data_IF_499541405022
#
_entry.id   IF_499541405022
#
_cell.length_a   1.000
_cell.length_b   1.000
_cell.length_c   1.000
_cell.angle_alpha   90.00
_cell.angle_beta   90.00
_cell.angle_gamma   90.00
#
_symmetry.space_group_name_H-M   'P 1'
#
loop_
_entity.id
_entity.type
_entity.pdbx_description
1 polymer ?
#
# COMPACT_ATOMS: atom_id res chain seq x y z
N UNK A 1 39.58 -29.73 95.30
CA UNK A 1 40.33 -28.92 94.17
C UNK A 1 39.63 -30.16 93.21
N UNK A 2 38.48 -29.69 92.63
CA UNK A 2 38.26 -30.43 90.88
C UNK A 2 36.71 -29.87 90.26
N UNK A 3 36.13 -28.17 90.85
CA UNK A 3 35.39 -28.00 90.20
C UNK A 3 35.71 -27.26 88.97
N UNK A 4 36.53 -26.89 88.34
CA UNK A 4 37.06 -25.71 87.39
C UNK A 4 37.15 -26.53 85.93
N UNK A 5 37.07 -28.11 86.01
CA UNK A 5 37.02 -29.13 85.12
C UNK A 5 35.79 -29.06 83.87
N UNK A 6 34.63 -29.11 84.81
CA UNK A 6 33.19 -29.50 84.64
C UNK A 6 32.71 -28.33 83.96
N UNK A 7 33.16 -26.87 84.79
CA UNK A 7 32.62 -25.94 83.67
C UNK A 7 33.13 -25.54 82.73
N UNK A 8 34.70 -25.87 82.43
CA UNK A 8 35.60 -26.11 81.39
C UNK A 8 34.84 -26.76 79.96
N UNK A 9 34.67 -27.58 80.44
CA UNK A 9 34.10 -28.57 79.34
C UNK A 9 32.40 -28.30 79.43
N UNK A 10 31.63 -28.23 80.28
CA UNK A 10 30.62 -27.60 79.59
C UNK A 10 30.02 -25.90 78.92
N UNK A 11 31.71 -25.65 78.90
CA UNK A 11 31.73 -24.24 77.72
C UNK A 11 32.30 -24.55 76.65
N UNK A 12 33.24 -25.50 76.37
CA UNK A 12 33.70 -26.31 75.16
C UNK A 12 32.54 -26.56 74.85
N UNK A 13 32.21 -27.33 75.21
CA UNK A 13 30.61 -28.54 74.66
C UNK A 13 29.54 -27.18 74.12
N UNK A 14 29.58 -26.33 74.85
CA UNK A 14 28.32 -25.27 74.59
C UNK A 14 28.85 -24.63 73.21
N UNK A 15 30.15 -24.34 73.28
CA UNK A 15 30.69 -23.39 71.95
C UNK A 15 30.73 -24.14 70.79
N UNK A 16 31.09 -25.16 70.86
CA UNK A 16 30.83 -26.23 69.75
C UNK A 16 30.12 -26.78 69.51
N UNK A 17 28.71 -26.34 69.95
CA UNK A 17 27.33 -26.75 69.58
C UNK A 17 26.62 -25.68 69.05
N UNK A 18 27.29 -24.25 69.37
CA UNK A 18 26.69 -23.42 68.86
C UNK A 18 27.97 -22.86 67.27
N UNK A 19 28.90 -23.58 67.22
CA UNK A 19 30.16 -23.47 66.13
C UNK A 19 29.23 -24.44 65.03
N UNK A 20 28.84 -26.01 65.94
CA UNK A 20 28.28 -26.41 64.68
C UNK A 20 26.77 -26.10 63.99
N UNK A 21 26.04 -25.55 64.96
CA UNK A 21 24.98 -24.91 64.30
C UNK A 21 25.48 -23.57 63.34
N UNK A 22 26.20 -22.94 63.62
CA UNK A 22 26.31 -21.91 63.00
C UNK A 22 26.90 -22.17 61.77
N UNK A 23 27.93 -23.14 61.41
CA UNK A 23 28.70 -24.37 60.54
C UNK A 23 27.31 -24.60 59.26
N UNK A 24 26.29 -25.20 60.09
CA UNK A 24 25.16 -26.20 59.25
C UNK A 24 24.49 -25.03 58.39
N UNK A 25 23.90 -24.11 59.54
CA UNK A 25 23.37 -22.54 58.82
C UNK A 25 24.20 -21.67 57.60
N UNK A 26 25.47 -21.65 58.03
CA UNK A 26 26.04 -21.18 57.13
C UNK A 26 26.44 -22.32 55.54
N UNK A 27 26.85 -23.18 55.71
CA UNK A 27 26.86 -24.00 54.84
C UNK A 27 25.65 -24.40 54.05
N UNK A 28 24.01 -24.49 54.57
CA UNK A 28 22.85 -24.50 53.86
C UNK A 28 22.07 -22.80 53.30
N UNK A 29 23.07 -21.75 53.52
CA UNK A 29 22.27 -20.63 52.98
C UNK A 29 22.46 -20.46 51.70
N UNK A 30 21.13 -20.04 50.80
CA UNK A 30 20.95 -20.00 49.26
C UNK A 30 21.71 -18.71 49.25
N UNK A 31 21.53 -17.67 49.74
CA UNK A 31 22.34 -16.32 49.88
C UNK A 31 24.15 -16.63 49.86
N UNK A 32 24.59 -16.10 49.00
CA UNK A 32 25.63 -15.87 49.47
C UNK A 32 26.77 -15.09 49.79
N UNK A 33 27.47 -15.56 51.00
CA UNK A 33 28.12 -15.00 51.93
C UNK A 33 29.64 -14.52 51.94
N UNK A 34 30.13 -13.76 52.29
CA UNK A 34 31.48 -13.71 52.16
C UNK A 34 32.41 -12.45 53.38
N UNK A 35 33.44 -13.04 53.93
CA UNK A 35 33.82 -12.01 54.68
C UNK A 35 35.32 -11.45 53.91
N UNK A 36 35.46 -10.30 54.18
CA UNK A 36 36.74 -9.73 53.40
C UNK A 36 37.45 -9.13 54.26
N UNK A 37 38.50 -9.07 53.77
CA UNK A 37 39.66 -7.93 54.68
C UNK A 37 39.97 -6.95 53.75
N UNK A 38 39.69 -5.71 53.84
CA UNK A 38 39.57 -4.11 52.96
C UNK A 38 41.26 -3.91 52.83
N UNK A 39 41.93 -4.16 51.76
CA UNK A 39 43.63 -3.23 51.68
C UNK A 39 43.67 -2.07 51.82
N UNK A 40 44.49 -1.64 52.31
CA UNK A 40 44.74 -0.11 51.77
C UNK A 40 46.22 -0.25 50.85
N UNK A 41 47.08 0.78 49.91
CA UNK A 41 47.96 1.31 50.21
C UNK A 41 48.76 2.20 50.70
N UNK A 42 49.85 2.11 50.09
CA UNK A 42 51.23 3.36 51.31
C UNK A 42 50.83 4.30 51.23
N UNK A 43 49.51 5.07 50.44
CA UNK A 43 48.96 6.40 50.52
C UNK A 43 47.65 6.29 51.27
N UNK A 44 47.44 5.06 51.68
CA UNK A 44 45.89 4.86 52.46
C UNK A 44 44.50 4.88 52.03
N UNK A 45 44.78 4.45 50.61
CA UNK A 45 43.35 4.44 49.56
C UNK A 45 43.37 2.76 49.85
N UNK A 46 41.88 2.89 49.73
CA UNK A 46 40.98 1.23 49.21
C UNK A 46 41.62 0.76 48.03
N UNK A 47 42.61 -0.60 47.80
CA UNK A 47 42.93 -0.64 46.31
C UNK A 47 42.65 -2.47 45.80
N UNK A 48 42.10 -3.09 47.15
CA UNK A 48 41.97 -4.25 47.02
C UNK A 48 41.23 -4.98 48.18
N UNK A 49 41.08 -6.30 48.17
CA UNK A 49 40.22 -7.19 49.28
C UNK A 49 40.40 -8.20 49.37
N UNK A 50 40.77 -8.98 50.36
CA UNK A 50 41.46 -10.36 50.58
C UNK A 50 40.05 -11.31 51.49
N UNK A 51 39.45 -12.43 50.50
CA UNK A 51 38.73 -13.21 51.14
C UNK A 51 38.83 -14.11 52.25
N UNK A 52 38.19 -13.98 53.62
CA UNK A 52 38.84 -14.41 54.92
C UNK A 52 37.77 -15.83 55.03
N UNK A 53 36.48 -15.81 54.67
CA UNK A 53 35.58 -16.66 54.62
C UNK A 53 34.48 -16.35 53.46
N UNK A 54 34.32 -17.66 53.13
CA UNK A 54 32.87 -17.91 52.29
C UNK A 54 31.97 -18.71 52.38
N UNK A 55 30.65 -18.83 51.61
CA UNK A 55 30.02 -20.30 52.50
C UNK A 55 29.94 -20.74 50.47
N UNK A 56 29.08 -22.04 50.81
CA UNK A 56 28.64 -22.77 49.06
C UNK A 56 28.58 -21.98 48.85
N UNK A 57 27.52 -21.23 48.80
CA UNK A 57 26.54 -20.31 47.73
C UNK A 57 27.46 -19.41 47.23
N UNK A 58 28.38 -18.76 47.34
CA UNK A 58 29.20 -17.58 47.09
C UNK A 58 29.94 -18.19 45.78
N UNK A 59 29.99 -19.67 46.40
CA UNK A 59 30.93 -20.36 45.08
C UNK A 59 30.30 -20.19 43.68
N UNK A 60 28.92 -21.05 44.11
CA UNK A 60 27.33 -20.96 43.14
C UNK A 60 27.36 -19.51 42.45
N UNK A 61 27.38 -18.78 43.37
CA UNK A 61 26.99 -17.36 42.57
C UNK A 61 28.20 -16.52 41.59
N UNK A 62 29.35 -17.03 41.69
CA UNK A 62 30.35 -16.27 41.66
C UNK A 62 31.44 -17.24 40.53
N UNK A 63 31.22 -18.29 40.86
CA UNK A 63 31.98 -19.47 40.00
C UNK A 63 33.91 -19.46 40.27
N UNK A 64 33.87 -18.63 41.42
CA UNK A 64 35.01 -19.03 41.69
C UNK A 64 36.08 -20.04 42.72
N UNK A 65 36.80 -20.43 42.14
CA UNK A 65 37.28 -21.61 42.99
C UNK A 65 37.92 -21.65 43.95
N UNK A 66 37.88 -21.85 45.61
CA UNK A 66 39.12 -21.65 46.22
C UNK A 66 39.32 -20.13 46.25
N UNK A 67 38.20 -19.05 47.47
CA UNK A 67 38.99 -17.82 46.95
C UNK A 67 39.71 -17.34 48.14
N UNK A 68 39.51 -18.19 49.08
CA UNK A 68 39.88 -17.69 50.60
C UNK A 68 41.35 -17.62 50.46
N UNK A 69 41.77 -16.58 51.09
CA UNK A 69 43.09 -16.29 51.47
C UNK A 69 43.91 -15.62 50.32
N UNK A 70 42.98 -15.78 49.05
CA UNK A 70 43.45 -14.71 47.82
C UNK A 70 42.68 -13.36 47.81
N UNK A 71 43.02 -12.41 47.05
CA UNK A 71 42.59 -11.02 46.65
C UNK A 71 41.88 -10.94 45.47
N UNK A 72 41.12 -10.21 45.35
CA UNK A 72 40.05 -9.92 44.53
C UNK A 72 40.80 -9.62 43.18
N UNK A 73 41.96 -8.97 42.94
CA UNK A 73 42.60 -8.73 41.61
C UNK A 73 43.70 -10.27 41.44
N UNK A 74 44.21 -10.81 42.31
CA UNK A 74 44.26 -12.53 41.82
C UNK A 74 43.50 -13.27 41.62
N UNK A 75 42.06 -13.43 41.45
CA UNK A 75 41.25 -14.34 41.24
C UNK A 75 40.36 -13.63 40.26
N UNK A 76 40.45 -12.03 39.65
CA UNK A 76 39.28 -11.74 38.56
C UNK A 76 40.06 -10.76 37.98
N UNK A 77 41.43 -10.78 38.33
CA UNK A 77 42.47 -9.96 37.07
C UNK A 77 42.24 -8.43 37.76
N UNK A 78 41.24 -8.02 37.02
CA UNK A 78 40.29 -6.51 37.10
C UNK A 78 39.19 -6.54 37.60
N UNK A 79 39.05 -6.29 39.20
CA UNK A 79 37.47 -6.43 39.36
C UNK A 79 36.68 -5.26 38.88
N UNK A 80 35.50 -4.83 39.67
CA UNK A 80 35.07 -3.93 39.67
C UNK A 80 35.56 -3.09 40.50
N UNK A 81 36.60 -1.39 39.89
CA UNK A 81 36.92 -1.09 40.77
C UNK A 81 36.13 -0.45 41.83
N UNK A 82 34.79 -0.29 41.53
CA UNK A 82 33.90 0.10 42.30
C UNK A 82 33.87 -0.55 44.16
N UNK A 83 34.26 -2.02 43.79
CA UNK A 83 34.33 -2.82 44.98
C UNK A 83 35.05 -2.46 46.17
N UNK A 84 36.26 -1.86 46.06
CA UNK A 84 37.20 -1.27 47.35
C UNK A 84 36.57 -0.06 47.83
N UNK A 85 35.95 0.97 46.73
CA UNK A 85 35.19 2.12 47.42
C UNK A 85 34.07 1.62 48.06
N UNK A 86 33.02 0.45 47.46
CA UNK A 86 31.80 0.21 48.40
C UNK A 86 32.53 -0.18 49.72
N UNK A 87 33.33 -1.25 49.98
CA UNK A 87 34.09 -1.77 50.93
C UNK A 87 34.01 -1.29 51.73
N UNK A 88 35.70 -0.26 50.84
CA UNK A 88 35.97 0.84 52.36
C UNK A 88 34.98 2.19 52.79
N UNK A 89 34.04 2.70 52.16
CA UNK A 89 33.36 3.11 52.94
C UNK A 89 33.19 2.54 54.05
N UNK A 90 31.62 1.28 53.64
CA UNK A 90 31.55 0.49 54.76
C UNK A 90 32.24 0.55 55.95
N UNK A 91 33.81 0.22 55.46
CA UNK A 91 34.51 0.60 56.88
C UNK A 91 34.14 1.62 57.50
N UNK A 92 34.83 2.74 56.84
CA UNK A 92 35.16 4.34 56.93
C UNK A 92 33.99 4.58 57.80
N UNK A 93 32.77 4.35 57.15
CA UNK A 93 31.44 4.72 57.79
C UNK A 93 30.49 4.21 59.47
N UNK A 94 30.88 2.83 58.74
CA UNK A 94 30.30 1.36 59.69
C UNK A 94 29.39 1.14 59.43
N UNK A 95 28.17 1.98 58.37
CA UNK A 95 27.05 1.96 58.12
C UNK A 95 26.73 0.33 56.90
N UNK A 96 25.62 0.35 57.15
CA UNK A 96 25.51 -0.65 56.22
C UNK A 96 25.15 -0.13 54.59
N UNK A 97 25.61 -0.86 53.32
CA UNK A 97 25.44 -0.40 52.17
C UNK A 97 24.58 -1.61 51.36
N UNK A 98 23.47 -0.87 50.81
CA UNK A 98 22.65 -1.73 50.08
C UNK A 98 22.90 -0.82 48.36
N UNK A 99 23.13 -2.27 47.67
CA UNK A 99 23.47 -1.52 46.30
C UNK A 99 23.29 -2.28 45.36
N UNK A 100 22.78 -2.74 43.77
CA UNK A 100 23.01 -3.20 43.02
C UNK A 100 24.46 -3.29 42.31
N UNK A 101 24.74 -4.06 41.83
CA UNK A 101 26.27 -3.42 41.08
C UNK A 101 26.65 -4.80 40.07
N UNK A 102 27.34 -4.16 39.10
CA UNK A 102 28.02 -5.56 38.20
C UNK A 102 28.93 -5.76 38.39
N UNK A 103 29.39 -6.94 38.24
CA UNK A 103 30.74 -7.33 37.68
C UNK A 103 30.89 -7.89 36.19
N UNK A 104 31.88 -6.91 36.35
CA UNK A 104 32.35 -7.63 34.45
C UNK A 104 32.69 -8.34 34.40
N UNK A 105 34.05 -9.08 34.78
CA UNK A 105 34.59 -10.22 34.50
C UNK A 105 33.92 -11.44 34.92
N UNK A 106 32.73 -11.27 35.85
CA UNK A 106 31.68 -12.99 35.76
C UNK A 106 30.56 -12.34 35.26
N UNK A 107 30.33 -11.49 34.16
CA UNK A 107 29.55 -10.83 33.35
C UNK A 107 28.13 -11.04 34.45
N UNK A 108 28.10 -10.64 35.13
CA UNK A 108 27.06 -10.86 36.27
C UNK A 108 26.42 -9.71 37.15
N UNK A 109 25.35 -9.53 37.43
CA UNK A 109 24.81 -8.07 38.54
C UNK A 109 24.25 -8.94 39.87
N UNK A 110 24.85 -8.51 40.87
CA UNK A 110 25.13 -8.76 42.06
C UNK A 110 23.47 -7.72 42.84
N UNK A 111 23.05 -7.83 43.86
CA UNK A 111 22.27 -7.28 44.47
C UNK A 111 23.08 -7.49 45.96
N UNK A 112 23.70 -6.65 46.59
CA UNK A 112 24.72 -6.54 47.45
C UNK A 112 23.79 -5.75 48.62
N UNK A 113 24.14 -6.59 50.07
CA UNK A 113 24.00 -5.78 51.81
C UNK A 113 25.62 -5.76 52.12
N UNK A 114 26.09 -4.73 52.28
CA UNK A 114 27.61 -4.26 52.60
C UNK A 114 27.65 -4.35 54.17
N UNK A 115 28.58 -4.95 55.09
CA UNK A 115 28.07 -4.35 56.24
C UNK A 115 29.89 -4.67 57.41
N UNK A 116 30.05 -3.32 58.01
CA UNK A 116 31.45 -3.86 58.76
C UNK A 116 31.09 -4.75 60.07
N UNK A 117 31.98 -5.96 59.93
CA UNK A 117 32.22 -6.82 61.31
C UNK A 117 33.17 -6.35 62.09
N UNK A 118 34.27 -5.62 61.87
CA UNK A 118 35.58 -5.29 62.42
C UNK A 118 36.35 -4.39 62.13
N UNK A 119 36.21 -2.69 62.43
CA UNK A 119 36.59 -1.51 61.94
C UNK A 119 38.25 -1.47 61.79
N UNK A 120 38.53 -1.98 63.23
CA UNK A 120 39.99 -2.03 63.47
C UNK A 120 41.25 -3.06 62.50
N UNK A 121 40.47 -4.17 62.25
CA UNK A 121 40.89 -4.94 61.05
C UNK A 121 40.28 -4.88 59.76
N UNK A 122 39.58 -3.62 59.52
CA UNK A 122 39.14 -3.47 58.22
C UNK A 122 37.96 -4.60 57.53
N UNK A 123 37.58 -4.94 58.13
CA UNK A 123 37.05 -6.06 58.00
C UNK A 123 35.44 -6.06 57.50
N UNK A 124 34.83 -6.92 56.57
CA UNK A 124 33.66 -6.43 56.08
C UNK A 124 32.91 -7.86 55.81
N UNK A 125 32.08 -8.03 56.17
CA UNK A 125 30.57 -8.94 55.32
C UNK A 125 30.14 -8.66 54.22
N UNK A 126 29.95 -9.34 53.22
CA UNK A 126 28.83 -9.07 52.24
C UNK A 126 28.15 -10.25 52.13
N UNK A 127 26.76 -9.84 51.92
CA UNK A 127 25.77 -10.85 51.43
C UNK A 127 25.11 -10.57 49.89
N UNK A 128 25.39 -11.25 49.35
CA UNK A 128 24.48 -11.14 47.90
C UNK A 128 23.91 -12.33 47.29
N UNK A 129 22.82 -11.75 46.08
CA UNK A 129 22.14 -12.82 45.53
C UNK A 129 22.66 -12.08 43.72
N UNK A 130 22.55 -13.29 43.24
CA UNK A 130 22.72 -12.83 41.79
C UNK A 130 21.27 -12.71 41.44
N UNK A 131 21.33 -11.08 40.28
CA UNK A 131 19.99 -10.80 39.69
C UNK A 131 20.32 -10.85 38.41
N UNK A 132 21.08 -11.70 37.41
CA UNK A 132 21.55 -11.06 35.97
C UNK A 132 20.36 -11.71 35.34
N UNK A 133 19.87 -12.81 35.69
CA UNK A 133 18.70 -13.43 34.71
C UNK A 133 17.31 -12.27 34.98
N UNK A 134 17.00 -11.67 35.90
CA UNK A 134 16.10 -10.81 36.15
C UNK A 134 16.53 -9.69 35.61
N UNK A 135 17.71 -9.18 35.52
CA UNK A 135 18.01 -7.83 34.85
C UNK A 135 17.88 -7.79 33.04
N UNK A 136 18.42 -9.39 33.03
CA UNK A 136 18.30 -9.26 31.75
C UNK A 136 16.55 -9.69 31.06
N UNK A 137 15.90 -10.29 31.88
CA UNK A 137 14.25 -10.33 31.61
C UNK A 137 13.99 -9.20 31.60
N UNK A 138 14.13 -8.07 32.65
CA UNK A 138 13.48 -6.64 32.38
C UNK A 138 13.67 -5.72 31.18
N UNK A 139 15.20 -6.20 31.29
CA UNK A 139 15.71 -5.66 29.41
C UNK A 139 15.12 -5.80 28.43
N UNK A 140 14.96 -7.27 28.06
CA UNK A 140 14.33 -7.78 27.07
C UNK A 140 13.23 -7.88 26.74
N UNK A 141 12.14 -7.34 28.19
CA UNK A 141 10.57 -6.98 27.99
C UNK A 141 10.45 -5.25 27.55
N UNK A 142 11.13 -4.69 28.23
CA UNK A 142 11.33 -3.36 27.86
C UNK A 142 11.80 -3.18 26.53
N UNK A 143 12.97 -3.62 25.54
CA UNK A 143 13.12 -3.59 24.62
C UNK A 143 11.67 -4.23 23.73
N UNK A 144 11.42 -5.38 23.73
CA UNK A 144 10.49 -5.86 23.24
C UNK A 144 8.84 -5.23 23.33
N UNK A 145 8.66 -4.71 24.51
CA UNK A 145 7.50 -3.28 24.71
C UNK A 145 7.88 -2.15 23.96
N UNK A 146 8.90 -1.70 23.91
CA UNK A 146 9.51 -0.40 22.58
C UNK A 146 9.28 -0.72 21.21
N UNK A 147 9.81 -2.09 20.85
CA UNK A 147 9.65 -2.45 19.66
C UNK A 147 8.06 -2.04 19.06
N UNK A 148 7.48 -3.29 20.32
CA UNK A 148 5.90 -3.45 19.99
C UNK A 148 5.21 -2.00 19.93
N UNK A 149 5.84 -1.01 20.34
CA UNK A 149 4.75 0.24 20.37
C UNK A 149 5.27 0.85 19.17
N UNK A 150 6.57 0.80 19.00
CA UNK A 150 7.10 1.57 17.55
C UNK A 150 6.35 1.11 16.35
N UNK A 151 6.20 -0.30 16.12
CA UNK A 151 5.45 -1.17 15.14
C UNK A 151 3.58 -0.85 15.03
N UNK A 152 3.47 -0.81 16.13
CA UNK A 152 1.74 -0.29 16.49
C UNK A 152 1.94 1.60 15.71
N UNK A 153 3.07 2.32 16.26
CA UNK A 153 2.80 3.38 15.57
C UNK A 153 3.34 4.18 13.74
N UNK A 154 3.98 2.94 13.57
CA UNK A 154 4.10 3.03 11.77
C UNK A 154 2.80 2.97 11.11
N UNK A 155 1.83 2.16 11.70
CA UNK A 155 0.88 1.59 10.83
C UNK A 155 -0.31 3.12 10.89
N UNK A 156 -0.80 3.56 9.76
CA UNK A 156 -1.60 4.47 9.01
C UNK A 156 -2.88 4.16 9.69
N UNK A 157 -2.93 3.51 10.80
CA UNK A 157 -4.37 3.08 11.08
C UNK A 157 -5.36 3.85 12.22
N UNK A 158 -6.19 3.22 12.12
CA UNK A 158 -7.14 3.35 13.56
C UNK A 158 -7.79 2.65 14.13
N UNK A 159 -6.70 2.03 15.27
CA UNK A 159 -6.16 1.26 16.41
C UNK A 159 -7.12 1.27 17.64
N UNK A 160 -7.92 -0.01 18.44
CA UNK A 160 -9.01 0.21 19.25
C UNK A 160 -8.94 -1.11 19.73
N UNK A 161 -9.64 -1.26 20.93
CA UNK A 161 -10.15 -2.46 21.60
C UNK A 161 -10.84 -2.06 22.16
N UNK A 162 -11.93 -3.63 22.30
CA UNK A 162 -12.93 -3.67 23.16
C UNK A 162 -13.51 -4.61 24.01
N UNK A 163 -13.98 -4.36 25.05
CA UNK A 163 -14.70 -5.52 25.82
C UNK A 163 -15.15 -7.19 25.23
N UNK A 164 -15.74 -7.84 26.21
CA UNK A 164 -16.39 -8.69 24.99
C UNK A 164 -17.91 -8.91 25.31
N UNK A 165 -18.63 -7.30 25.86
CA UNK A 165 -19.72 -7.11 25.50
C UNK A 165 -19.59 -6.04 24.36
N UNK A 166 -18.61 -5.61 23.68
CA UNK A 166 -18.42 -4.77 22.89
C UNK A 166 -18.17 -2.94 23.18
N UNK A 167 -18.29 -2.91 24.17
CA UNK A 167 -17.37 -1.23 24.50
C UNK A 167 -16.15 -0.89 24.43
N UNK A 168 -16.09 -0.04 24.14
CA UNK A 168 -14.34 0.63 23.49
C UNK A 168 -13.80 0.75 25.11
N UNK A 169 -12.79 0.29 24.93
CA UNK A 169 -11.51 0.40 26.24
C UNK A 169 -10.53 1.16 26.46
N UNK A 170 -9.73 1.02 24.80
CA UNK A 170 -8.67 2.07 24.91
C UNK A 170 -8.92 2.02 22.82
N UNK A 171 -8.83 3.60 22.65
CA UNK A 171 -8.68 3.93 21.07
C UNK A 171 -7.01 4.72 21.29
N UNK A 172 -6.81 4.75 20.03
CA UNK A 172 -5.33 5.45 19.86
C UNK A 172 -5.71 6.77 19.18
N UNK A 173 -4.88 7.28 19.26
CA UNK A 173 -4.85 9.09 18.61
C UNK A 173 -5.11 9.17 17.15
N UNK A 174 -5.32 8.09 16.78
CA UNK A 174 -5.35 8.28 15.06
C UNK A 174 -6.92 8.48 15.13
N UNK A 175 -7.38 7.67 15.91
CA UNK A 175 -9.10 7.33 16.05
C UNK A 175 -9.39 9.13 16.30
N UNK A 176 -9.33 9.72 17.24
CA UNK A 176 -9.06 11.05 17.70
C UNK A 176 -8.81 12.15 16.38
N UNK A 177 -8.06 11.73 15.87
CA UNK A 177 -7.05 12.95 14.48
C UNK A 177 -8.63 12.34 13.56
N UNK A 178 -8.90 11.49 13.05
CA UNK A 178 -9.38 11.11 12.23
C UNK A 178 -11.17 11.36 12.56
N UNK A 179 -11.55 10.80 13.50
CA UNK A 179 -13.10 11.01 13.63
C UNK A 179 -13.57 12.35 13.99
N UNK A 180 -12.80 12.67 14.91
CA UNK A 180 -12.76 14.59 15.73
C UNK A 180 -13.35 13.90 17.37
N UNK A 181 -13.76 12.63 17.67
CA UNK A 181 -14.09 12.19 19.17
C UNK A 181 -13.02 11.69 20.21
N UNK A 182 -13.14 11.90 21.33
CA UNK A 182 -12.68 11.87 22.54
C UNK A 182 -12.49 10.36 23.15
N UNK A 183 -11.87 10.10 22.93
CA UNK A 183 -11.99 8.45 23.87
C UNK A 183 -12.49 8.56 24.86
N UNK A 184 -12.84 10.07 25.85
CA UNK A 184 -13.52 9.95 27.31
C UNK A 184 -15.26 9.76 27.18
N UNK A 185 -15.29 9.73 26.48
CA UNK A 185 -16.84 9.95 26.43
C UNK A 185 -17.57 8.15 25.85
N UNK A 186 -18.35 8.34 26.52
CA UNK A 186 -18.80 6.24 26.50
C UNK A 186 -19.56 5.79 25.75
N UNK A 187 -18.09 5.20 24.79
CA UNK A 187 -18.02 4.80 23.63
C UNK A 187 -18.90 3.65 22.58
N UNK A 188 -19.65 2.99 23.60
CA UNK A 188 -20.52 1.89 22.86
C UNK A 188 -20.97 2.30 21.50
N UNK A 189 -21.46 2.90 21.48
CA UNK A 189 -22.24 4.29 20.67
C UNK A 189 -21.46 5.10 19.30
N UNK A 190 -20.03 5.32 19.67
CA UNK A 190 -19.51 6.46 18.56
C UNK A 190 -18.80 5.69 17.86
N UNK A 191 -18.44 4.66 17.85
CA UNK A 191 -17.90 3.72 16.74
C UNK A 191 -19.32 4.27 15.34
N UNK A 192 -20.54 4.13 15.45
CA UNK A 192 -21.87 4.32 14.78
C UNK A 192 -21.55 5.44 14.17
N UNK A 193 -21.55 6.78 14.82
CA UNK A 193 -21.39 7.84 14.68
C UNK A 193 -20.37 8.72 13.65
N UNK A 194 -19.51 7.74 13.61
CA UNK A 194 -18.93 7.81 12.53
C UNK A 194 -18.63 7.06 11.02
N UNK A 195 -19.57 5.80 11.34
CA UNK A 195 -20.21 5.25 9.90
C UNK A 195 -21.06 6.10 9.01
N UNK A 196 -21.07 5.91 7.50
CA UNK A 196 -21.80 6.60 6.86
C UNK A 196 -22.80 5.92 6.97
N UNK A 197 -24.21 6.68 7.24
CA UNK A 197 -26.05 6.14 7.25
C UNK A 197 -26.10 4.83 6.70
N UNK A 198 -25.91 5.10 5.66
CA UNK A 198 -26.01 3.66 4.93
C UNK A 198 -25.51 2.77 5.09
N UNK A 199 -24.08 2.65 5.91
CA UNK A 199 -23.35 1.29 6.18
C UNK A 199 -23.86 1.01 7.66
N UNK A 200 -24.27 1.71 8.53
CA UNK A 200 -24.69 1.68 10.05
C UNK A 200 -25.49 0.15 10.17
N UNK A 201 -26.18 -0.22 9.65
CA UNK A 201 -27.35 -1.24 9.50
C UNK A 201 -26.43 -2.90 9.42
N UNK A 202 -25.69 -2.44 8.45
CA UNK A 202 -25.15 -3.72 7.84
C UNK A 202 -23.91 -4.09 9.33
N UNK A 203 -23.09 -2.77 9.06
CA UNK A 203 -21.75 -2.61 10.48
C UNK A 203 -22.57 -3.86 11.59
N UNK A 204 -23.21 -2.99 12.16
CA UNK A 204 -24.01 -3.05 13.59
C UNK A 204 -24.47 -4.67 13.42
N UNK A 205 -25.13 -5.37 11.90
CA UNK A 205 -25.30 -6.68 12.11
C UNK A 205 -24.17 -7.56 12.11
N UNK A 206 -22.77 -7.20 11.48
CA UNK A 206 -21.84 -8.24 10.96
C UNK A 206 -21.09 -8.07 12.25
N UNK A 207 -20.65 -6.97 13.26
CA UNK A 207 -20.24 -6.70 14.33
C UNK A 207 -21.04 -7.37 15.64
N UNK A 208 -22.48 -7.54 15.69
CA UNK A 208 -23.10 -8.19 16.44
C UNK A 208 -22.95 -9.80 16.21
N UNK A 209 -22.85 -10.79 14.54
CA UNK A 209 -22.76 -11.61 14.57
C UNK A 209 -21.05 -11.82 14.93
N UNK A 210 -20.11 -11.22 14.64
CA UNK A 210 -18.83 -11.30 15.78
C UNK A 210 -18.70 -11.85 17.07
N UNK A 211 -19.07 -10.71 17.46
CA UNK A 211 -19.49 -10.79 18.98
C UNK A 211 -20.21 -12.36 19.58
N UNK A 212 -21.21 -12.64 18.89
CA UNK A 212 -22.16 -13.78 19.43
C UNK A 212 -20.86 -15.38 18.71
N UNK A 213 -20.13 -15.13 17.77
CA UNK A 213 -19.27 -16.33 17.23
C UNK A 213 -17.97 -16.41 17.77
N UNK A 214 -17.34 -15.58 18.06
CA UNK A 214 -16.47 -15.19 18.01
C UNK A 214 -15.02 -15.41 16.98
N UNK A 215 -16.07 -15.10 16.17
CA UNK A 215 -15.12 -15.28 14.34
C UNK A 215 -14.55 -13.68 14.33
N UNK A 216 -13.72 -13.65 13.98
CA UNK A 216 -12.73 -12.18 13.10
C UNK A 216 -14.02 -11.95 12.22
N UNK A 217 -13.94 -10.45 12.39
CA UNK A 217 -14.81 -9.13 11.29
C UNK A 217 -14.21 -8.58 10.12
N UNK A 218 -14.40 -8.74 9.22
CA UNK A 218 -13.74 -7.69 7.83
C UNK A 218 -14.57 -7.35 6.98
N UNK A 219 -14.59 -6.27 7.24
CA UNK A 219 -15.26 -4.96 5.98
C UNK A 219 -14.90 -3.89 5.49
N UNK A 220 -15.04 -3.49 4.10
CA UNK A 220 -15.10 -2.12 3.93
C UNK A 220 -16.26 -1.68 4.07
N UNK A 221 -16.29 0.08 4.68
CA UNK A 221 -17.10 0.66 5.13
C UNK A 221 -16.72 2.01 4.95
N UNK A 222 -17.43 2.74 4.54
CA UNK A 222 -17.27 4.32 4.73
C UNK A 222 -17.54 4.90 6.65
N UNK A 223 -16.40 6.04 6.33
CA UNK A 223 -16.34 6.77 7.80
C UNK A 223 -16.25 8.26 7.44
N UNK A 224 -16.36 8.69 8.28
CA UNK A 224 -16.55 9.93 8.74
C UNK A 224 -15.23 10.73 9.30
N UNK A 225 -14.83 11.60 8.45
CA UNK A 225 -13.53 12.41 8.58
C UNK A 225 -14.41 13.76 9.35
N UNK A 226 -12.66 14.64 10.35
CA UNK A 226 -12.89 15.46 11.12
C UNK A 226 -14.00 16.31 9.95
N UNK A 227 -13.67 16.52 8.40
CA UNK A 227 -13.76 17.51 8.31
C UNK A 227 -15.71 17.68 7.58
N UNK A 228 -15.95 15.99 7.66
CA UNK A 228 -17.36 15.87 7.68
C UNK A 228 -17.65 14.86 5.91
N UNK A 229 -16.55 15.10 5.50
CA UNK A 229 -16.44 14.05 4.18
C UNK A 229 -16.44 12.82 4.25
N UNK A 230 -16.91 11.68 3.36
CA UNK A 230 -16.45 10.11 4.04
C UNK A 230 -15.54 9.32 3.57
N UNK A 231 -14.80 8.37 3.92
CA UNK A 231 -13.53 7.97 2.98
C UNK A 231 -13.27 6.27 3.19
N UNK A 232 -13.48 5.70 2.12
CA UNK A 232 -13.63 4.03 2.44
C UNK A 232 -12.32 3.25 3.55
N UNK A 233 -12.90 2.61 4.20
CA UNK A 233 -11.83 2.16 5.69
C UNK A 233 -11.72 1.04 4.93
N UNK A 234 -11.02 0.16 4.99
CA UNK A 234 -11.01 -1.77 6.14
C UNK A 234 -11.07 -1.60 7.33
N UNK A 235 -11.92 -2.18 7.46
CA UNK A 235 -12.30 -2.17 9.27
C UNK A 235 -12.25 -3.82 9.49
N UNK A 236 -11.59 -3.83 10.76
CA UNK A 236 -10.89 -5.26 10.82
C UNK A 236 -10.94 -5.62 11.99
N UNK A 237 -11.70 -6.84 12.64
CA UNK A 237 -11.74 -6.86 14.43
C UNK A 237 -11.41 -8.62 14.57
N UNK A 238 -10.44 -8.71 15.40
CA UNK A 238 -9.95 -10.07 15.92
C UNK A 238 -10.22 -10.37 17.53
N UNK A 239 -10.54 -11.19 17.92
CA UNK A 239 -10.71 -11.68 19.32
C UNK A 239 -9.39 -12.41 19.91
N UNK A 240 -9.64 -11.76 21.34
CA UNK A 240 -8.74 -12.25 22.21
C UNK A 240 -9.44 -13.36 22.84
N UNK A 241 -7.88 -14.19 23.33
CA UNK A 241 -9.08 -15.25 24.06
C UNK A 241 -8.13 -15.84 25.11
N UNK A 242 -8.71 -15.72 26.03
CA UNK A 242 -7.86 -16.73 27.95
C UNK A 242 -7.47 -17.60 27.57
N UNK A 243 -6.81 -18.07 28.69
CA UNK A 243 -6.00 -19.99 28.70
C UNK A 243 -7.55 -20.37 28.43
N UNK A 244 -8.93 -20.63 28.94
CA UNK A 244 -10.11 -21.57 29.19
C UNK A 244 -10.90 -21.24 27.60
N UNK A 245 -10.02 -20.30 26.81
CA UNK A 245 -10.86 -20.13 25.84
C UNK A 245 -12.32 -19.16 25.43
N UNK A 246 -12.05 -18.96 26.71
CA UNK A 246 -13.30 -17.56 26.26
C UNK A 246 -12.74 -15.99 26.06
N UNK A 247 -13.69 -15.42 25.19
CA UNK A 247 -12.77 -13.96 24.57
C UNK A 247 -12.54 -13.09 26.10
N UNK A 248 -11.44 -12.58 26.36
CA UNK A 248 -11.16 -11.64 27.25
C UNK A 248 -10.85 -10.08 26.64
N UNK A 249 -11.34 -10.39 25.21
CA UNK A 249 -11.11 -8.68 24.56
C UNK A 249 -10.67 -8.37 22.98
N UNK A 250 -11.10 -7.60 22.32
CA UNK A 250 -11.31 -7.79 20.69
C UNK A 250 -9.98 -6.58 20.45
N UNK A 251 -9.48 -6.87 19.56
CA UNK A 251 -8.67 -5.58 18.34
C UNK A 251 -9.52 -5.18 17.07
N UNK A 252 -9.24 -3.71 17.43
CA UNK A 252 -10.23 -3.42 15.89
C UNK A 252 -9.10 -2.50 15.40
N UNK A 253 -9.56 -2.59 13.85
CA UNK A 253 -8.52 -1.39 13.22
C UNK A 253 -9.06 -0.94 12.08
N UNK A 254 -8.80 0.12 11.19
CA UNK A 254 -9.42 0.21 10.07
C UNK A 254 -8.65 1.76 9.32
N UNK A 255 -8.01 0.94 8.27
CA UNK A 255 -7.07 1.68 7.66
C UNK A 255 -7.77 2.14 6.37
N UNK A 256 -7.66 3.78 6.59
CA UNK A 256 -7.74 4.03 5.31
C UNK A 256 -7.98 3.78 3.63
N UNK A 257 -8.45 2.80 3.14
CA UNK A 257 -8.60 2.65 1.55
C UNK A 257 -9.05 3.54 0.41
N UNK A 258 -9.06 4.82 0.79
CA UNK A 258 -10.29 5.37 -0.26
C UNK A 258 -9.45 6.04 -1.53
N UNK A 259 -8.24 5.97 -1.58
CA UNK A 259 -7.06 5.94 -2.82
C UNK A 259 -7.63 4.81 -3.86
N UNK A 260 -7.41 3.77 -3.03
CA UNK A 260 -7.28 2.46 -3.63
C UNK A 260 -8.86 2.20 -3.95
N UNK A 261 -9.75 2.07 -3.68
CA UNK A 261 -11.20 2.27 -4.00
C UNK A 261 -11.50 2.89 -5.07
N UNK A 262 -11.37 4.32 -5.19
CA UNK A 262 -11.04 5.43 -6.45
C UNK A 262 -10.54 5.16 -7.64
N UNK A 263 -9.01 4.38 -7.39
CA UNK A 263 -8.64 3.68 -8.44
C UNK A 263 -9.06 2.33 -9.18
N UNK A 264 -9.81 1.53 -8.05
CA UNK A 264 -10.67 0.48 -8.62
C UNK A 264 -11.61 0.75 -9.38
N UNK A 265 -12.54 2.04 -9.41
CA UNK A 265 -13.72 2.67 -9.46
C UNK A 265 -13.65 3.14 -10.99
N UNK A 266 -12.56 3.79 -10.72
CA UNK A 266 -11.92 4.56 -11.72
C UNK A 266 -11.67 3.50 -13.22
N UNK A 267 -11.17 2.15 -12.86
CA UNK A 267 -10.71 1.10 -13.27
C UNK A 267 -11.94 0.37 -14.14
N UNK A 268 -12.49 -0.06 -13.36
CA UNK A 268 -13.85 -0.40 -13.55
C UNK A 268 -14.82 0.44 -14.59
N UNK A 269 -15.05 1.49 -14.64
CA UNK A 269 -15.59 3.18 -15.40
C UNK A 269 -14.99 2.55 -17.09
N UNK A 270 -13.74 2.37 -17.07
CA UNK A 270 -12.68 2.21 -17.88
C UNK A 270 -12.88 1.21 -18.91
N UNK A 271 -12.90 -0.17 -17.87
CA UNK A 271 -13.38 -1.17 -18.60
C UNK A 271 -14.03 -1.24 -19.08
N UNK A 272 -16.21 -1.14 -18.66
CA UNK A 272 -17.07 -0.43 -18.98
C UNK A 272 -17.25 0.01 -20.24
N UNK A 273 -16.69 1.49 -20.77
CA UNK A 273 -16.28 2.12 -21.81
C UNK A 273 -15.85 1.06 -22.94
N UNK A 274 -14.57 0.67 -22.60
CA UNK A 274 -13.75 0.08 -23.91
C UNK A 274 -14.44 -1.32 -23.81
N UNK A 275 -15.89 -1.73 -23.26
CA UNK A 275 -16.20 -3.09 -23.74
C UNK A 275 -17.32 -2.26 -24.55
N UNK A 276 -17.90 -1.21 -24.21
CA UNK A 276 -18.76 -0.81 -24.73
C UNK A 276 -18.45 0.06 -26.39
N UNK A 277 -17.11 0.58 -26.38
CA UNK A 277 -16.36 0.64 -27.81
C UNK A 277 -16.15 -0.61 -28.40
N UNK A 278 -15.97 -1.39 -27.97
CA UNK A 278 -15.52 -2.98 -28.23
C UNK A 278 -17.08 -3.55 -29.41
N UNK A 279 -18.12 -3.32 -28.30
CA UNK A 279 -19.27 -3.66 -28.76
C UNK A 279 -19.68 -2.84 -30.19
N UNK A 280 -19.52 -1.21 -30.11
CA UNK A 280 -19.85 -1.03 -31.02
C UNK A 280 -19.03 -1.25 -32.15
N UNK A 281 -17.40 -1.30 -32.47
CA UNK A 281 -17.08 -1.65 -33.52
C UNK A 281 -17.28 -3.01 -33.98
N UNK A 282 -17.46 -3.99 -33.41
CA UNK A 282 -17.84 -5.25 -33.92
C UNK A 282 -19.75 -4.98 -34.59
N UNK A 283 -20.63 -4.37 -33.91
CA UNK A 283 -21.63 -4.05 -34.68
C UNK A 283 -21.06 -3.20 -35.84
N UNK A 284 -20.73 -2.51 -35.90
CA UNK A 284 -19.98 -1.72 -37.37
C UNK A 284 -19.44 -2.52 -38.38
N UNK A 285 -18.58 -3.72 -38.17
CA UNK A 285 -17.70 -4.70 -38.80
C UNK A 285 -19.14 -5.89 -39.26
N UNK A 286 -19.92 -6.17 -38.56
CA UNK A 286 -20.77 -6.89 -38.61
C UNK A 286 -21.93 -6.27 -40.03
N UNK A 287 -22.06 -5.09 -39.64
CA UNK A 287 -23.17 -4.43 -40.54
C UNK A 287 -22.14 -4.01 -42.60
N UNK A 288 -21.11 -3.96 -41.89
CA UNK A 288 -20.12 -3.75 -43.54
C UNK A 288 -19.95 -4.92 -43.71
N UNK A 289 -19.82 -6.07 -43.30
CA UNK A 289 -20.14 -7.62 -43.87
C UNK A 289 -21.37 -7.86 -44.76
N UNK A 290 -22.76 -7.53 -43.69
CA UNK A 290 -23.75 -7.75 -44.17
C UNK A 290 -23.88 -7.32 -45.42
N UNK A 291 -23.43 -6.09 -45.53
CA UNK A 291 -23.68 -4.77 -46.51
C UNK A 291 -22.89 -5.56 -47.82
N UNK A 292 -21.95 -5.89 -47.96
CA UNK A 292 -21.14 -6.58 -48.91
C UNK A 292 -21.34 -7.93 -49.10
N UNK A 293 -21.85 -8.60 -48.39
CA UNK A 293 -22.34 -9.71 -48.61
C UNK A 293 -23.66 -9.75 -49.46
N UNK A 294 -24.78 -9.19 -49.21
CA UNK A 294 -26.16 -8.91 -49.73
C UNK A 294 -25.77 -8.22 -50.87
N UNK A 295 -25.06 -7.96 -51.20
CA UNK A 295 -24.70 -6.54 -52.68
C UNK A 295 -24.11 -7.71 -53.35
N UNK A 296 -23.38 -8.97 -53.59
CA UNK A 296 -22.54 -10.08 -54.09
C UNK A 296 -21.01 -9.15 -54.27
N UNK A 297 -20.50 -8.71 -53.36
CA UNK A 297 -19.35 -8.27 -53.54
C UNK A 297 -18.19 -9.49 -52.93
N UNK A 298 -16.88 -9.25 -53.34
CA UNK A 298 -15.56 -10.13 -53.16
C UNK A 298 -15.44 -9.84 -51.42
N UNK A 299 -14.70 -10.99 -51.18
CA UNK A 299 -14.15 -10.62 -50.07
C UNK A 299 -13.09 -9.63 -50.06
N UNK A 300 -12.31 -9.24 -51.09
CA UNK A 300 -11.31 -8.28 -51.21
C UNK A 300 -11.86 -7.00 -50.88
N UNK A 301 -13.37 -6.97 -51.54
CA UNK A 301 -14.16 -5.48 -51.36
C UNK A 301 -14.54 -5.22 -50.00
N UNK A 302 -14.78 -6.20 -49.01
CA UNK A 302 -14.42 -6.53 -47.88
C UNK A 302 -13.33 -6.19 -46.86
N UNK A 303 -12.06 -6.54 -47.12
CA UNK A 303 -10.83 -6.37 -46.63
C UNK A 303 -10.47 -4.45 -46.79
N UNK A 304 -10.61 -4.31 -48.32
CA UNK A 304 -10.71 -2.64 -48.70
C UNK A 304 -11.31 -2.00 -47.91
N UNK A 305 -12.72 -2.11 -47.24
CA UNK A 305 -13.39 -1.21 -46.49
C UNK A 305 -13.06 -1.77 -44.80
N UNK A 306 -12.98 -2.78 -44.65
CA UNK A 306 -12.43 -2.73 -42.81
C UNK A 306 -11.09 -1.92 -43.20
N UNK A 307 -10.19 -2.10 -44.20
CA UNK A 307 -8.86 -1.25 -43.79
C UNK A 307 -9.29 0.60 -43.30
N UNK A 308 -9.97 1.16 -44.56
CA UNK A 308 -10.57 2.13 -44.42
C UNK A 308 -11.08 2.88 -43.11
N UNK A 309 -12.17 1.13 -42.64
CA UNK A 309 -12.85 2.09 -40.86
C UNK A 309 -11.21 1.52 -40.21
N UNK A 310 -10.14 0.59 -40.44
CA UNK A 310 -9.30 0.81 -39.26
C UNK A 310 -8.39 1.93 -39.32
N UNK A 311 -8.15 2.75 -40.38
CA UNK A 311 -7.30 3.94 -40.71
C UNK A 311 -8.14 4.68 -40.01
N UNK A 312 -9.90 5.11 -40.05
CA UNK A 312 -10.28 5.71 -39.29
C UNK A 312 -10.29 5.82 -37.86
N UNK A 313 -10.15 4.81 -37.67
CA UNK A 313 -10.19 3.82 -35.85
C UNK A 313 -8.71 4.53 -35.35
N UNK A 314 -7.46 4.50 -36.11
CA UNK A 314 -6.46 4.57 -35.78
C UNK A 314 -6.30 5.84 -35.23
N UNK A 315 -6.87 6.85 -36.86
CA UNK A 315 -6.66 8.58 -36.14
C UNK A 315 -7.37 8.92 -34.89
N UNK A 316 -8.24 8.46 -34.41
CA UNK A 316 -9.49 8.34 -33.35
C UNK A 316 -8.35 8.24 -31.83
N UNK A 317 -7.51 6.88 -31.87
CA UNK A 317 -6.92 6.64 -31.18
C UNK A 317 -6.11 7.61 -30.58
N UNK A 318 -4.81 7.98 -31.98
CA UNK A 318 -3.77 9.23 -31.65
C UNK A 318 -3.72 10.23 -31.07
N UNK A 319 -5.23 11.18 -31.48
CA UNK A 319 -5.23 12.12 -30.87
C UNK A 319 -5.98 12.12 -29.37
N UNK A 320 -6.52 11.11 -28.60
CA UNK A 320 -6.83 10.79 -27.43
C UNK A 320 -8.34 11.67 -27.49
N UNK A 321 -9.00 12.06 -28.59
CA UNK A 321 -10.25 12.73 -29.02
C UNK A 321 -11.58 12.21 -29.56
N UNK A 322 -12.55 12.38 -28.96
CA UNK A 322 -13.72 11.57 -29.65
C UNK A 322 -14.34 12.00 -31.46
N UNK A 323 -13.10 12.73 -31.67
CA UNK A 323 -13.40 13.67 -33.15
C UNK A 323 -12.39 13.77 -33.43
N UNK A 324 -12.10 13.31 -34.98
CA UNK A 324 -11.48 13.14 -36.34
C UNK A 324 -11.43 14.72 -37.19
N UNK A 325 -10.49 15.45 -37.50
CA UNK A 325 -10.53 16.41 -38.74
C UNK A 325 -10.66 15.75 -39.88
N UNK A 326 -11.79 16.33 -40.56
CA UNK A 326 -11.79 16.22 -41.93
C UNK A 326 -10.93 15.77 -43.02
N UNK A 327 -10.01 16.94 -43.06
CA UNK A 327 -9.04 16.81 -43.38
C UNK A 327 -7.52 15.82 -43.75
N UNK A 328 -7.56 15.38 -42.50
CA UNK A 328 -6.41 14.25 -41.68
C UNK A 328 -7.37 13.25 -42.31
N UNK A 329 -8.56 12.95 -42.18
CA UNK A 329 -9.31 11.51 -42.98
C UNK A 329 -9.42 11.34 -44.12
N UNK A 330 -9.17 12.78 -45.37
CA UNK A 330 -9.37 12.74 -46.66
C UNK A 330 -7.81 12.17 -47.28
N UNK A 331 -6.49 13.02 -46.28
CA UNK A 331 -5.30 12.40 -46.62
C UNK A 331 -4.78 11.14 -46.45
N UNK A 332 -5.57 10.53 -45.30
CA UNK A 332 -5.08 8.97 -44.92
C UNK A 332 -5.68 8.15 -45.35
N UNK A 333 -6.82 8.68 -46.21
CA UNK A 333 -7.75 7.61 -47.35
C UNK A 333 -6.79 7.92 -48.46
N UNK A 334 -6.47 8.79 -49.32
CA UNK A 334 -6.12 9.38 -50.30
C UNK A 334 -4.24 8.34 -50.44
N UNK A 335 -3.27 8.89 -49.67
CA UNK A 335 -2.52 8.13 -49.21
C UNK A 335 -2.51 6.48 -49.19
N UNK A 336 -3.42 5.78 -49.06
CA UNK A 336 -3.61 4.71 -48.93
C UNK A 336 -4.00 3.87 -50.27
N UNK A 337 -4.24 4.92 -51.34
CA UNK A 337 -4.69 4.38 -52.33
C UNK A 337 -4.61 4.80 -53.55
N UNK A 338 -3.90 6.22 -53.38
CA UNK A 338 -3.29 7.01 -54.65
C UNK A 338 -1.80 7.18 -54.71
N UNK A 339 -0.94 6.00 -54.23
CA UNK A 339 0.29 6.19 -54.46
C UNK A 339 0.92 6.85 -55.60
N UNK A 340 1.83 7.92 -55.75
CA UNK A 340 2.55 8.59 -57.06
C UNK A 340 1.70 9.52 -57.72
N UNK A 341 0.37 9.78 -57.16
CA UNK A 341 -0.44 10.90 -57.52
C UNK A 341 -0.38 12.47 -57.08
N UNK A 342 0.15 12.63 -55.82
CA UNK A 342 0.37 13.64 -54.61
C UNK A 342 0.70 14.73 -55.59
N UNK A 343 0.85 15.04 -56.84
CA UNK A 343 1.04 16.34 -57.79
C UNK A 343 -0.18 16.91 -58.01
N UNK A 344 -1.28 15.72 -58.59
CA UNK A 344 -2.52 15.74 -59.19
C UNK A 344 -3.65 16.19 -58.22
N UNK A 345 -3.56 16.11 -56.91
CA UNK A 345 -4.37 15.93 -55.66
C UNK A 345 -4.14 16.98 -55.28
N UNK A 346 -5.48 17.65 -54.76
CA UNK A 346 -5.57 19.13 -54.32
C UNK A 346 -6.42 19.13 -52.50
N UNK A 347 -6.12 18.94 -51.88
CA UNK A 347 -6.94 18.92 -51.14
C UNK A 347 -7.20 20.00 -49.78
N UNK A 348 -7.79 21.02 -49.29
CA UNK A 348 -8.50 22.47 -49.34
C UNK A 348 -9.80 22.47 -48.38
N UNK A 349 -9.60 23.16 -47.53
CA UNK A 349 -10.42 23.33 -46.69
C UNK A 349 -10.05 23.92 -44.86
N UNK A 350 -11.56 24.49 -44.35
CA UNK A 350 -11.31 24.85 -42.67
C UNK A 350 -11.33 23.48 -42.16
N UNK A 351 -10.75 23.81 -41.01
CA UNK A 351 -10.38 23.00 -39.49
C UNK A 351 -12.05 22.25 -39.32
N UNK A 352 -12.24 21.24 -39.60
CA UNK A 352 -13.92 20.46 -39.24
C UNK A 352 -13.72 19.59 -38.38
N UNK A 353 -14.25 19.01 -37.29
CA UNK A 353 -14.11 17.85 -36.71
C UNK A 353 -15.40 17.03 -36.79
N UNK A 354 -15.51 15.66 -37.05
CA UNK A 354 -16.39 15.13 -37.36
C UNK A 354 -16.42 14.02 -35.38
N UNK A 355 -17.42 13.57 -35.16
CA UNK A 355 -17.81 12.86 -34.16
C UNK A 355 -17.42 11.34 -34.90
N UNK A 356 -17.02 10.35 -33.50
CA UNK A 356 -16.81 9.01 -34.17
C UNK A 356 -17.86 8.32 -35.08
N UNK A 357 -19.20 8.58 -34.51
CA UNK A 357 -20.15 8.54 -35.87
C UNK A 357 -20.14 8.60 -37.16
N UNK A 358 -19.75 9.78 -37.03
CA UNK A 358 -19.73 10.77 -38.73
C UNK A 358 -19.14 10.15 -39.15
N UNK A 359 -17.58 10.17 -38.60
CA UNK A 359 -16.34 9.56 -39.09
C UNK A 359 -16.77 8.53 -39.68
N UNK A 360 -17.08 6.99 -39.26
CA UNK A 360 -17.05 5.99 -39.21
C UNK A 360 -17.93 6.09 -40.84
N UNK A 361 -18.96 6.59 -41.14
CA UNK A 361 -19.81 6.62 -42.48
C UNK A 361 -18.86 7.50 -43.35
N UNK A 362 -18.51 8.68 -42.65
CA UNK A 362 -17.93 9.31 -43.80
C UNK A 362 -16.38 9.41 -44.59
N UNK A 363 -15.86 8.36 -43.47
CA UNK A 363 -14.50 7.11 -44.19
C UNK A 363 -14.72 6.63 -45.06
N UNK A 364 -16.13 5.44 -44.82
CA UNK A 364 -16.32 4.32 -46.00
C UNK A 364 -17.04 5.48 -47.13
N UNK A 365 -17.71 6.60 -47.44
CA UNK A 365 -17.73 7.91 -48.46
C UNK A 365 -16.06 7.97 -49.18
N UNK A 366 -15.82 8.30 -47.99
CA UNK A 366 -13.97 9.04 -48.99
C UNK A 366 -13.41 7.90 -49.71
N UNK A 367 -13.69 6.07 -49.08
CA UNK A 367 -13.10 4.94 -49.67
C UNK A 367 -13.48 5.03 -50.98
N UNK A 368 -14.97 4.65 -50.99
CA UNK A 368 -15.60 4.47 -52.27
C UNK A 368 -15.16 5.73 -53.02
N UNK A 369 -15.46 7.21 -52.92
CA UNK A 369 -15.06 8.10 -54.02
C UNK A 369 -13.74 7.82 -54.51
N UNK A 370 -12.83 7.57 -53.21
CA UNK A 370 -11.31 7.20 -53.60
C UNK A 370 -10.80 5.95 -54.75
N UNK A 371 -11.53 4.88 -54.27
CA UNK A 371 -11.09 3.92 -55.18
C UNK A 371 -11.82 3.83 -56.41
N UNK A 372 -13.03 4.77 -56.69
CA UNK A 372 -13.57 4.57 -57.92
C UNK A 372 -13.31 5.39 -58.70
N UNK A 373 -12.38 6.90 -58.20
CA UNK A 373 -11.21 7.72 -58.40
C UNK A 373 -9.29 6.90 -59.57
N UNK A 374 -9.37 6.15 -58.57
CA UNK A 374 -8.41 5.06 -58.89
C UNK A 374 -8.34 4.05 -60.25
N UNK A 375 -10.03 3.62 -59.74
CA UNK A 375 -10.12 2.19 -60.85
C UNK A 375 -10.58 2.93 -62.35
N UNK A 376 -12.09 3.99 -61.73
CA UNK A 376 -12.20 4.48 -62.97
C UNK A 376 -12.26 5.89 -63.86
N UNK A 377 -11.99 6.65 -62.76
CA UNK A 377 -11.67 7.93 -62.80
C UNK A 377 -10.21 9.08 -62.86
N UNK A 378 -10.06 9.91 -62.44
CA UNK A 378 -8.99 10.91 -62.98
C UNK A 378 -7.88 10.50 -62.11
N UNK A 379 -7.62 9.44 -61.19
CA UNK A 379 -6.55 9.20 -60.84
C UNK A 379 -5.96 7.64 -61.54
N UNK A 380 -6.84 6.97 -62.14
CA UNK A 380 -6.41 5.96 -62.76
C UNK A 380 -5.83 6.47 -64.42
N UNK A 381 -5.88 8.09 -65.23
CA UNK A 381 -4.51 8.67 -65.91
C UNK A 381 -3.66 9.60 -65.18
N UNK A 382 -2.64 9.69 -65.88
CA UNK A 382 -1.91 10.80 -66.23
C UNK A 382 -2.19 12.46 -66.09
N UNK A 383 -3.04 12.40 -66.88
CA UNK A 383 -3.86 13.47 -67.67
C UNK A 383 -5.01 14.12 -66.27
N UNK A 384 -4.90 13.02 -65.50
CA UNK A 384 -6.31 13.52 -64.65
C UNK A 384 -6.24 14.07 -62.98
N UNK A 385 -7.24 14.88 -62.94
CA UNK A 385 -6.70 16.14 -61.57
C UNK A 385 -7.86 15.58 -60.45
N UNK A 386 -7.34 15.45 -59.32
CA UNK A 386 -8.61 15.29 -57.98
C UNK A 386 -8.43 16.61 -57.01
N UNK A 387 -9.72 17.28 -57.12
CA UNK A 387 -9.91 18.39 -56.13
C UNK A 387 -10.86 18.34 -55.25
N UNK A 388 -10.08 18.14 -53.86
CA UNK A 388 -11.20 18.00 -52.32
C UNK A 388 -11.24 18.91 -51.92
N UNK A 389 -12.09 19.86 -51.67
CA UNK A 389 -12.35 20.71 -51.26
C UNK A 389 -13.63 21.00 -49.63
N UNK A 390 -13.67 21.59 -48.92
CA UNK A 390 -15.04 21.38 -47.91
C UNK A 390 -15.22 22.94 -47.20
N UNK A 391 -16.26 23.19 -47.09
CA UNK A 391 -16.61 23.89 -45.92
C UNK A 391 -18.02 23.95 -45.45
N UNK A 392 -17.94 24.97 -43.88
CA UNK A 392 -18.58 24.73 -43.00
C UNK A 392 -20.12 25.53 -43.37
N UNK A 393 -20.90 25.32 -43.82
CA UNK A 393 -22.00 26.22 -44.84
C UNK A 393 -23.03 25.92 -43.59
N UNK A 394 -23.93 27.12 -43.76
CA UNK A 394 -25.18 27.17 -42.98
C UNK A 394 -26.77 26.47 -44.17
N UNK A 395 -27.57 25.57 -42.90
CA UNK A 395 -28.69 25.34 -43.83
C UNK A 395 -29.25 26.70 -43.76
N UNK A 396 -30.72 26.39 -43.92
CA UNK A 396 -32.43 27.06 -44.46
C UNK A 396 -32.95 27.49 -42.59
N UNK A 397 -31.77 26.37 -42.02
CA UNK A 397 -32.59 26.52 -40.45
C UNK A 397 -31.22 27.30 -39.53
N UNK A 398 -30.14 27.90 -39.97
CA UNK A 398 -29.30 28.02 -39.65
C UNK A 398 -28.33 26.68 -38.74
N UNK A 399 -28.51 25.73 -38.80
CA UNK A 399 -27.87 24.63 -38.57
C UNK A 399 -26.50 24.20 -39.52
N UNK A 400 -24.99 24.04 -38.98
CA UNK A 400 -24.09 24.16 -39.58
C UNK A 400 -24.30 22.75 -40.04
N UNK A 401 -23.79 22.61 -41.41
CA UNK A 401 -23.21 21.28 -42.63
C UNK A 401 -22.02 21.48 -42.92
N UNK A 402 -21.49 20.22 -43.15
CA UNK A 402 -20.22 20.34 -43.48
C UNK A 402 -20.82 19.88 -44.97
N UNK A 403 -20.18 20.73 -45.77
CA UNK A 403 -20.03 20.50 -47.70
C UNK A 403 -19.21 20.46 -48.02
N UNK A 404 -18.97 18.88 -48.50
CA UNK A 404 -17.52 18.57 -49.44
C UNK A 404 -17.59 18.55 -50.78
N UNK A 405 -16.83 18.78 -51.66
CA UNK A 405 -17.10 19.08 -53.16
C UNK A 405 -15.75 17.92 -53.30
N UNK A 406 -16.27 17.02 -54.32
CA UNK A 406 -15.17 15.83 -54.77
C UNK A 406 -15.47 16.66 -56.15
N UNK A 407 -14.08 16.59 -57.04
CA UNK A 407 -14.20 17.23 -58.39
C UNK A 407 -13.23 16.13 -58.84
N UNK A 408 -13.34 15.47 -60.19
CA UNK A 408 -12.55 14.90 -60.68
C UNK A 408 -12.50 15.36 -62.15
N UNK A 409 -11.66 15.60 -62.69
CA UNK A 409 -11.32 16.71 -63.93
C UNK A 409 -10.19 15.82 -65.09
N UNK A 410 -10.29 16.12 -66.55
CA UNK A 410 -8.94 15.58 -67.04
C UNK A 410 -9.37 13.75 -67.90
N UNK A 411 -10.99 13.63 -67.36
CA UNK A 411 -11.29 12.54 -67.70
C UNK A 411 -12.72 12.02 -68.64
N UNK A 412 -12.02 11.45 -69.51
CA UNK A 412 -12.92 11.25 -71.26
C UNK A 412 -14.15 10.30 -71.02
N UNK A 413 -15.42 10.40 -70.39
CA UNK A 413 -16.29 9.67 -69.79
C UNK A 413 -17.10 9.84 -71.40
N UNK A 414 -17.52 8.40 -71.51
CA UNK A 414 -18.29 7.88 -72.93
C UNK A 414 -19.22 8.11 -72.29
N UNK A 415 -20.33 8.60 -73.31
CA UNK A 415 -21.41 9.18 -73.12
C UNK A 415 -22.62 7.17 -72.70
N UNK A 416 -22.61 6.86 -73.33
CA UNK A 416 -23.51 5.66 -72.70
C UNK A 416 -23.04 5.39 -71.12
N UNK A 417 -21.92 5.60 -70.77
CA UNK A 417 -21.54 5.19 -69.34
C UNK A 417 -22.14 6.14 -68.33
N UNK A 418 -22.60 7.24 -68.68
CA UNK A 418 -23.32 8.32 -67.94
C UNK A 418 -24.73 8.72 -67.82
N UNK A 419 -25.53 6.78 -68.29
CA UNK A 419 -26.19 6.42 -68.29
C UNK A 419 -26.56 5.33 -67.04
N UNK A 420 -25.17 4.74 -67.08
CA UNK A 420 -25.70 3.24 -66.10
C UNK A 420 -25.07 3.69 -64.71
N UNK A 421 -25.90 3.82 -64.00
CA UNK A 421 -26.11 3.69 -62.36
C UNK A 421 -24.56 2.20 -62.55
N UNK A 422 -23.46 3.17 -61.44
CA UNK A 422 -22.52 1.94 -60.95
C UNK A 422 -22.57 1.43 -59.50
N UNK A 423 -22.00 0.28 -59.34
CA UNK A 423 -22.56 -0.25 -57.78
C UNK A 423 -21.74 1.02 -56.93
N UNK A 424 -21.08 1.56 -57.02
CA UNK A 424 -20.15 2.45 -55.99
C UNK A 424 -20.98 4.07 -56.18
N UNK A 425 -21.67 4.23 -56.91
CA UNK A 425 -22.85 5.33 -57.08
C UNK A 425 -23.73 5.25 -56.01
N UNK A 426 -24.49 4.05 -56.23
CA UNK A 426 -25.33 3.82 -55.76
C UNK A 426 -25.51 3.69 -53.85
N UNK A 427 -24.23 3.27 -54.06
CA UNK A 427 -23.94 3.46 -52.35
C UNK A 427 -23.44 4.77 -51.68
N UNK A 428 -23.31 5.08 -52.42
CA UNK A 428 -22.65 6.70 -52.16
C UNK A 428 -24.43 7.28 -51.60
N UNK A 429 -24.62 7.80 -52.75
CA UNK A 429 -26.09 8.15 -53.10
C UNK A 429 -27.57 7.66 -51.88
N UNK A 430 -27.40 6.24 -51.86
CA UNK A 430 -28.42 5.91 -51.48
C UNK A 430 -28.38 5.61 -49.50
N UNK A 431 -26.94 4.91 -49.83
CA UNK A 431 -27.18 4.00 -48.53
C UNK A 431 -25.90 4.66 -47.45
N UNK A 432 -25.41 5.54 -47.97
CA UNK A 432 -24.32 6.80 -47.32
C UNK A 432 -24.90 8.57 -47.02
N UNK A 433 -26.04 8.58 -47.74
CA UNK A 433 -26.71 9.49 -47.51
C UNK A 433 -28.00 9.29 -46.62
N UNK A 434 -28.16 8.28 -46.10
CA UNK A 434 -29.27 7.98 -45.37
C UNK A 434 -28.30 7.68 -43.64
N UNK A 435 -27.52 7.27 -44.19
CA UNK A 435 -26.24 6.81 -42.67
C UNK A 435 -25.88 8.37 -41.89
N UNK A 436 -25.50 9.51 -42.99
CA UNK A 436 -24.90 10.74 -42.45
C UNK A 436 -26.08 11.62 -42.47
N UNK A 437 -27.34 11.42 -42.69
CA UNK A 437 -28.58 12.53 -43.02
C UNK A 437 -27.93 13.42 -43.74
N UNK A 438 -27.31 12.82 -45.17
CA UNK A 438 -26.74 13.91 -46.31
C UNK A 438 -27.32 14.09 -47.04
N UNK A 439 -27.40 15.37 -47.61
CA UNK A 439 -27.61 15.39 -49.11
C UNK A 439 -26.33 15.06 -50.07
N UNK A 440 -26.78 14.19 -51.01
CA UNK A 440 -25.80 14.04 -51.99
C UNK A 440 -25.94 14.11 -53.57
N UNK A 441 -25.34 15.23 -53.81
CA UNK A 441 -25.44 15.56 -55.30
C UNK A 441 -24.29 14.89 -56.26
N UNK A 442 -24.47 14.52 -57.10
CA UNK A 442 -23.85 13.45 -57.70
C UNK A 442 -23.67 13.52 -59.49
N UNK A 443 -22.82 13.99 -60.22
CA UNK A 443 -22.85 14.12 -61.54
C UNK A 443 -21.84 13.70 -62.58
N UNK A 444 -22.03 12.77 -63.49
CA UNK A 444 -21.01 12.66 -64.78
C UNK A 444 -21.24 13.87 -65.37
N UNK A 445 -19.81 14.21 -65.68
CA UNK A 445 -19.72 15.32 -66.75
C UNK A 445 -18.79 15.41 -67.84
N UNK A 446 -18.92 15.49 -68.90
CA UNK A 446 -17.95 15.11 -69.76
C UNK A 446 -16.34 15.16 -69.90
N UNK A 447 -16.33 15.72 -68.86
CA UNK A 447 -14.82 16.33 -67.84
C UNK A 447 -14.34 15.34 -66.67
N UNK A 448 -15.17 14.59 -66.92
CA UNK A 448 -15.15 13.76 -65.10
C UNK A 448 -16.05 13.87 -64.39
N UNK A 449 -16.38 13.51 -63.22
CA UNK A 449 -16.92 13.31 -61.83
C UNK A 449 -17.27 14.83 -61.34
N UNK A 450 -18.51 14.92 -60.59
CA UNK A 450 -18.60 15.82 -59.19
C UNK A 450 -19.58 15.43 -58.98
N UNK A 451 -19.13 15.15 -57.32
CA UNK A 451 -20.04 14.80 -56.23
C UNK A 451 -19.58 15.88 -54.98
N UNK A 452 -20.88 16.53 -54.74
CA UNK A 452 -20.89 17.56 -53.19
C UNK A 452 -22.00 16.59 -52.47
N UNK A 453 -21.07 16.50 -51.21
CA UNK A 453 -21.87 15.42 -49.90
C UNK A 453 -22.36 16.78 -48.58
N UNK A 454 -23.44 16.93 -48.41
CA UNK A 454 -23.70 17.89 -47.45
C UNK A 454 -24.45 17.07 -45.98
N UNK A 455 -23.55 17.21 -45.37
CA UNK A 455 -24.11 16.60 -43.85
C UNK A 455 -23.95 17.50 -42.69
N UNK A 456 -24.89 17.09 -41.80
CA UNK A 456 -25.01 18.32 -40.43
C UNK A 456 -23.65 17.51 -39.41
N UNK A 457 -23.37 18.48 -39.18
CA UNK A 457 -22.00 18.67 -38.52
C UNK A 457 -22.39 18.77 -36.94
N UNK A 458 -22.20 18.21 -35.66
CA UNK A 458 -23.14 18.13 -34.46
C UNK A 458 -22.71 18.86 -33.45
#
# INVERSE_FOLDING_TARGET
MNIDIDARKRAEAALRESEERYRALFESMDEAYAVVDVLKDEAGAWVDFRFVEVNPAFIAHTGMPWPVGRTATELLGKPNPRWTQLYGQAVDTGQAIRVEEAEPTLNRVFDLNIFTLDRDRNRVAVLFTNITERKRAEVALRESEERNRLMIELVPAMLWSIDPEGRIVIADQEWQRHTGQRADEDHAFGLLDAIHPDDRDAALAAFAHALATGEPLERQQRNRQQEGDYRWHLVRHVPVRGADGAITRWFGAAIDIHELHDLQSRQEILVNELQHRSRNLLGVITAVADRTVKQGGSVEAFEERLQALSRAQGLLSQTGSDTVEVGALARAELAAHADGADDRITISGPTVHLTARQMQNFALALHELTTNAVKYGALKSDTGRLVISWDSVLDRRERRRLALNWVESGVAIEPDKITRRGYGTELIQEALAYALEATVDYALGPDGVRCRIEMPLA
#
